data_IF_721801700105
#
_entry.id   IF_721801700105
#
_cell.length_a   1.000
_cell.length_b   1.000
_cell.length_c   1.000
_cell.angle_alpha   90.00
_cell.angle_beta   90.00
_cell.angle_gamma   90.00
#
_symmetry.space_group_name_H-M   'P 1'
#
loop_
_entity.id
_entity.type
_entity.pdbx_description
1 polymer ?
#
# COMPACT_ATOMS: atom_id res chain seq x y z
N UNK A 1 -4.87 24.97 14.00
CA UNK A 1 -3.85 24.98 12.99
C UNK A 1 -3.48 23.79 13.03
N UNK A 2 -2.22 23.56 13.97
CA UNK A 2 -1.59 22.80 14.33
C UNK A 2 -2.35 20.99 14.06
N UNK A 3 -3.66 21.06 14.27
CA UNK A 3 -4.02 19.82 14.65
C UNK A 3 -4.60 19.21 12.63
N UNK A 4 -4.98 20.44 12.11
CA UNK A 4 -5.23 20.12 11.03
C UNK A 4 -4.31 19.36 10.15
N UNK A 5 -2.63 20.06 10.54
CA UNK A 5 -1.78 19.24 10.12
C UNK A 5 -1.48 17.64 10.42
N UNK A 6 -1.60 17.93 11.79
CA UNK A 6 -1.23 16.42 12.18
C UNK A 6 -2.04 15.26 11.92
N UNK A 7 -3.52 15.85 11.83
CA UNK A 7 -4.29 14.85 11.53
C UNK A 7 -3.89 14.35 10.12
N UNK A 8 -3.39 15.27 9.16
CA UNK A 8 -3.12 14.55 7.81
C UNK A 8 -1.75 13.60 7.40
N UNK A 9 -0.85 14.41 8.44
CA UNK A 9 -0.05 13.54 8.45
C UNK A 9 -0.21 12.42 9.44
N UNK A 10 -1.04 11.93 10.41
CA UNK A 10 -1.14 10.65 10.58
C UNK A 10 -1.66 9.44 10.04
N UNK A 11 -2.89 10.68 9.02
CA UNK A 11 -3.78 9.19 8.20
C UNK A 11 -2.59 9.14 7.25
N UNK A 12 -2.08 10.16 6.38
CA UNK A 12 -0.99 9.69 5.32
C UNK A 12 0.02 8.49 6.05
N UNK A 13 0.69 8.33 7.38
CA UNK A 13 1.60 7.99 7.84
C UNK A 13 0.73 6.45 8.12
N UNK A 14 -0.49 6.65 8.98
CA UNK A 14 -0.91 5.07 9.60
C UNK A 14 -1.46 4.35 7.96
N UNK A 15 -2.07 4.92 7.33
CA UNK A 15 -2.60 4.25 5.84
C UNK A 15 -1.28 3.31 5.20
N UNK A 16 -0.12 4.36 4.73
CA UNK A 16 1.01 4.03 3.90
C UNK A 16 1.91 3.30 4.71
N UNK A 17 1.88 2.75 6.24
CA UNK A 17 1.92 1.89 6.73
C UNK A 17 1.47 0.31 6.81
N UNK A 18 -0.03 0.77 6.69
CA UNK A 18 -0.65 -0.15 6.49
C UNK A 18 -0.12 -1.05 5.26
N UNK A 19 -0.03 -0.24 4.31
CA UNK A 19 -0.16 -0.93 3.21
C UNK A 19 1.01 -1.47 2.77
N UNK A 20 2.52 -0.66 3.20
CA UNK A 20 3.42 -1.22 3.23
C UNK A 20 3.84 -2.46 3.54
N UNK A 21 2.97 -2.98 4.81
CA UNK A 21 2.95 -3.95 5.78
C UNK A 21 2.69 -5.42 4.92
N UNK A 22 1.07 -4.90 4.60
CA UNK A 22 0.21 -5.29 3.83
C UNK A 22 0.87 -6.06 2.54
N UNK A 23 1.59 -5.30 1.72
CA UNK A 23 2.92 -5.64 0.38
C UNK A 23 4.09 -6.44 1.09
N UNK A 24 4.15 -6.57 2.09
CA UNK A 24 5.58 -7.00 2.72
C UNK A 24 5.18 -8.57 3.60
N UNK A 25 3.76 -8.81 3.78
CA UNK A 25 3.13 -9.67 4.49
C UNK A 25 3.18 -10.42 3.27
N UNK A 26 2.18 -10.19 2.11
CA UNK A 26 1.79 -10.29 0.87
C UNK A 26 3.31 -11.25 0.22
N UNK A 27 3.94 -10.85 -0.17
CA UNK A 27 4.99 -11.19 -1.06
C UNK A 27 5.81 -12.10 0.13
N UNK A 28 5.82 -12.24 1.21
CA UNK A 28 6.86 -13.07 2.20
C UNK A 28 5.79 -14.51 2.04
N UNK A 29 4.36 -14.80 2.09
CA UNK A 29 3.51 -15.78 1.96
C UNK A 29 4.63 -16.77 1.06
N UNK A 30 4.93 -18.07 1.76
CA UNK A 30 5.71 -19.00 0.54
C UNK A 30 4.15 -19.74 -0.04
N UNK A 31 4.52 -20.84 -1.25
CA UNK A 31 3.90 -21.42 -1.64
C UNK A 31 3.43 -22.54 -0.52
N UNK A 32 4.20 -22.91 -0.36
CA UNK A 32 4.40 -24.20 1.00
C UNK A 32 3.15 -24.05 2.14
N UNK A 33 2.90 -22.32 2.54
CA UNK A 33 2.32 -22.63 3.50
C UNK A 33 1.00 -22.13 2.98
N UNK A 34 0.87 -21.49 1.65
CA UNK A 34 -0.40 -21.34 0.82
C UNK A 34 -1.12 -22.82 0.90
N UNK A 35 -0.21 -23.88 0.67
CA UNK A 35 -0.90 -24.76 0.42
C UNK A 35 -1.57 -25.70 1.68
N UNK A 36 -0.62 -25.68 2.65
CA UNK A 36 -0.77 -25.80 3.93
C UNK A 36 -2.25 -25.40 4.66
N UNK A 37 -2.48 -24.33 4.54
CA UNK A 37 -3.40 -23.15 4.86
C UNK A 37 -4.65 -23.69 3.82
N UNK A 38 -4.61 -23.93 3.13
CA UNK A 38 -5.36 -24.42 1.76
C UNK A 38 -6.28 -25.94 2.40
N UNK A 39 -5.27 -27.07 2.80
CA UNK A 39 -5.77 -28.49 3.02
C UNK A 39 -6.10 -28.76 4.18
N UNK A 40 -6.08 -27.29 5.20
CA UNK A 40 -6.42 -27.32 6.54
C UNK A 40 -8.35 -26.93 6.35
N UNK A 41 -8.72 -26.49 5.07
CA UNK A 41 -10.00 -26.02 4.60
C UNK A 41 -10.05 -24.80 4.99
N UNK A 42 -9.05 -24.14 5.64
CA UNK A 42 -9.56 -22.32 5.75
C UNK A 42 -10.52 -21.42 5.17
N UNK A 43 -10.89 -20.35 5.14
CA UNK A 43 -11.34 -19.42 4.20
C UNK A 43 -10.27 -18.36 4.00
N UNK A 44 -9.08 -18.20 5.32
CA UNK A 44 -7.82 -17.75 5.29
C UNK A 44 -7.16 -17.90 3.95
N UNK A 45 -7.10 -19.88 4.05
CA UNK A 45 -5.88 -20.74 2.88
C UNK A 45 -6.71 -20.29 1.39
N UNK A 46 -8.08 -20.61 1.32
CA UNK A 46 -8.16 -20.18 -0.02
C UNK A 46 -8.40 -18.83 -0.28
N UNK A 47 -8.20 -18.02 -0.06
CA UNK A 47 -8.24 -16.84 0.09
C UNK A 47 -6.39 -15.73 -0.42
N UNK A 48 -5.69 -16.98 0.77
CA UNK A 48 -4.41 -16.67 0.37
C UNK A 48 -3.63 -17.17 -1.19
N UNK A 49 -3.96 -18.14 -1.34
CA UNK A 49 -4.08 -19.10 -2.62
C UNK A 49 -4.11 -18.13 -3.63
N UNK A 50 -5.55 -17.58 -3.93
CA UNK A 50 -6.33 -16.58 -5.03
C UNK A 50 -5.21 -15.67 -4.95
N UNK A 51 -4.94 -14.64 -4.34
CA UNK A 51 -3.76 -13.54 -4.19
C UNK A 51 -2.51 -14.02 -4.64
N UNK A 52 -2.26 -15.40 -4.78
CA UNK A 52 -0.88 -15.79 -4.72
C UNK A 52 -0.27 -16.43 -6.39
N UNK A 53 -2.14 -16.56 -6.73
CA UNK A 53 -2.04 -17.07 -8.36
C UNK A 53 -2.60 -15.97 -9.06
N UNK A 54 -3.00 -14.82 -8.42
CA UNK A 54 -3.08 -13.67 -9.27
C UNK A 54 -2.62 -12.70 -8.09
N UNK A 55 -1.41 -12.23 -7.99
CA UNK A 55 -0.54 -11.60 -6.95
C UNK A 55 -1.14 -9.74 -7.63
N UNK A 56 -1.02 -9.44 -8.80
CA UNK A 56 -1.11 -8.29 -9.37
C UNK A 56 -2.54 -7.31 -8.72
N UNK A 57 -3.57 -8.28 -8.63
CA UNK A 57 -4.50 -8.04 -8.01
C UNK A 57 -4.52 -7.04 -6.61
N UNK A 58 -4.43 -8.05 -5.48
CA UNK A 58 -3.91 -7.68 -3.91
C UNK A 58 -2.92 -6.13 -4.26
N UNK A 59 -2.01 -6.60 -5.07
CA UNK A 59 -0.66 -5.60 -5.16
C UNK A 59 -0.83 -4.04 -6.00
N UNK A 60 -1.65 -4.49 -6.65
CA UNK A 60 -2.54 -3.34 -7.60
C UNK A 60 -3.42 -2.40 -6.69
N UNK A 61 -3.72 -2.97 -5.34
CA UNK A 61 -5.09 -2.21 -4.36
C UNK A 61 -3.90 -1.38 -3.88
N UNK A 62 -3.09 -1.89 -3.23
CA UNK A 62 -2.20 -1.77 -1.82
C UNK A 62 -1.53 -0.84 -2.44
N UNK A 63 -0.76 -0.43 -4.00
CA UNK A 63 -0.30 0.50 -4.22
C UNK A 63 -1.04 1.60 -4.67
N UNK A 64 -2.43 1.67 -5.07
CA UNK A 64 -3.37 2.38 -5.14
C UNK A 64 -3.78 3.12 -3.99
N UNK A 65 -4.09 2.71 -2.74
CA UNK A 65 -4.24 2.82 -1.48
C UNK A 65 -2.89 3.94 -0.89
N UNK A 66 -2.14 3.06 -1.46
CA UNK A 66 -0.97 3.93 -0.64
C UNK A 66 -0.38 5.03 -1.61
N UNK A 67 -0.36 5.48 -2.89
CA UNK A 67 -0.05 6.01 -4.07
C UNK A 67 -1.22 7.49 -3.44
N UNK A 68 -2.25 7.29 -3.32
CA UNK A 68 -3.22 8.21 -2.49
C UNK A 68 -3.40 8.68 -1.12
N UNK A 69 -2.87 7.67 -0.63
CA UNK A 69 -2.13 8.30 0.94
C UNK A 69 -1.29 9.67 0.76
N UNK A 70 -0.01 8.78 0.12
CA UNK A 70 0.88 9.20 0.06
C UNK A 70 0.97 11.20 -0.68
N UNK A 71 0.12 11.18 -1.65
CA UNK A 71 -0.53 12.70 -2.36
C UNK A 71 -1.28 13.46 -1.86
N UNK A 72 -2.47 12.94 -1.14
CA UNK A 72 -3.20 13.57 -0.16
C UNK A 72 -2.50 13.99 0.50
N UNK A 73 -1.96 13.06 1.71
CA UNK A 73 -0.63 13.87 3.00
C UNK A 73 0.01 14.85 2.63
N UNK A 74 0.74 14.38 1.08
CA UNK A 74 1.83 15.74 1.08
C UNK A 74 1.04 17.05 0.57
N UNK A 75 0.06 17.04 -0.21
CA UNK A 75 -0.97 17.75 -0.32
C UNK A 75 -1.30 18.92 0.74
N UNK A 76 -2.05 17.79 1.57
CA UNK A 76 -2.47 18.09 2.94
C UNK A 76 -1.86 19.09 3.79
N UNK A 77 -0.32 18.04 4.00
CA UNK A 77 0.70 18.87 4.85
C UNK A 77 1.79 19.94 4.69
N UNK A 78 1.39 20.08 2.76
CA UNK A 78 2.36 21.00 2.24
C UNK A 78 1.28 22.54 2.35
N UNK A 79 -0.17 22.04 2.17
CA UNK A 79 -0.62 23.38 2.12
C UNK A 79 -0.51 24.20 3.67
N UNK A 80 -0.78 23.49 4.44
CA UNK A 80 -0.80 23.45 6.14
C UNK A 80 0.03 23.91 6.57
N UNK A 81 1.47 23.57 5.87
CA UNK A 81 3.20 24.22 6.28
C UNK A 81 3.17 25.84 5.93
N UNK A 82 2.83 25.89 4.55
CA UNK A 82 2.40 27.22 4.01
C UNK A 82 1.52 27.85 4.69
N UNK A 83 0.60 27.47 4.98
CA UNK A 83 -0.50 28.41 5.62
C UNK A 83 0.07 28.77 7.37
N UNK A 84 1.16 27.71 8.16
CA UNK A 84 1.01 28.15 9.60
C UNK A 84 2.92 28.79 9.62
N UNK A 85 3.74 28.60 8.30
CA UNK A 85 4.75 29.49 7.93
C UNK A 85 5.23 30.32 6.90
N UNK A 86 3.84 30.66 6.56
CA UNK A 86 3.69 31.77 5.67
C UNK A 86 5.02 33.13 5.89
N UNK A 87 5.06 33.62 6.92
CA UNK A 87 6.30 34.17 6.91
C UNK A 87 7.13 33.83 7.37
N UNK A 88 8.02 32.63 7.02
CA UNK A 88 9.39 31.81 7.16
C UNK A 88 9.92 31.87 5.67
N UNK A 89 11.22 32.08 5.85
CA UNK A 89 12.07 31.56 5.19
C UNK A 89 11.85 30.81 3.06
N UNK A 90 11.32 30.81 2.55
CA UNK A 90 10.89 30.33 1.62
C UNK A 90 12.01 29.04 1.26
N UNK A 91 12.70 29.03 1.99
CA UNK A 91 13.87 27.65 1.74
C UNK A 91 13.17 26.75 3.24
N UNK A 92 12.52 26.99 4.11
CA UNK A 92 12.28 26.20 4.59
C UNK A 92 10.67 25.77 4.26
N UNK A 93 10.06 26.26 3.94
CA UNK A 93 8.42 25.73 3.90
C UNK A 93 9.00 25.07 2.28
N UNK A 94 9.69 25.57 1.41
CA UNK A 94 9.83 24.85 0.11
C UNK A 94 10.84 23.70 -0.13
N UNK A 95 12.11 23.69 0.79
CA UNK A 95 12.77 22.73 0.41
C UNK A 95 12.93 21.88 1.81
N UNK A 96 12.58 22.24 3.48
CA UNK A 96 13.22 22.10 4.61
C UNK A 96 12.09 21.06 5.05
N UNK A 97 11.10 21.86 4.96
CA UNK A 97 9.73 20.64 5.07
C UNK A 97 9.41 19.79 4.22
N UNK A 98 9.50 19.38 2.74
CA UNK A 98 9.17 18.37 2.04
C UNK A 98 10.25 17.33 2.44
N UNK A 99 11.71 18.11 2.18
CA UNK A 99 12.99 16.72 2.97
C UNK A 99 12.51 15.92 4.11
N UNK A 100 12.25 16.67 5.11
CA UNK A 100 11.80 16.26 6.79
C UNK A 100 10.63 15.39 6.30
N UNK A 101 9.51 15.50 5.79
CA UNK A 101 8.14 15.06 5.26
C UNK A 101 9.13 13.71 5.02
N UNK A 102 9.41 13.49 3.91
CA UNK A 102 9.70 12.59 2.46
C UNK A 102 10.31 11.63 3.73
N UNK A 103 11.66 12.25 4.58
CA UNK A 103 12.42 11.49 5.14
C UNK A 103 11.91 10.38 6.38
N UNK A 104 10.49 11.35 7.02
CA UNK A 104 9.87 10.22 7.94
C UNK A 104 8.85 9.62 7.18
N UNK A 105 7.97 9.79 6.14
CA UNK A 105 7.89 9.16 5.80
C UNK A 105 8.08 7.44 4.99
N UNK A 106 9.62 7.93 5.01
CA UNK A 106 10.27 6.70 4.24
C UNK A 106 10.63 5.96 5.42
N UNK A 107 11.12 6.51 6.49
CA UNK A 107 11.26 5.49 7.70
C UNK A 107 10.19 5.06 8.26
N UNK A 108 8.97 5.61 8.72
CA UNK A 108 7.61 5.37 9.34
C UNK A 108 6.93 4.43 8.86
N UNK A 109 7.07 4.82 7.46
CA UNK A 109 5.69 4.29 6.79
C UNK A 109 6.08 3.32 5.62
N UNK A 110 7.22 2.83 5.57
CA UNK A 110 7.69 1.75 4.34
C UNK A 110 8.95 1.32 4.75
N UNK A 111 9.94 1.68 5.45
CA UNK A 111 10.96 0.70 6.62
C UNK A 111 10.72 -0.12 7.23
N UNK A 112 10.31 0.48 8.26
CA UNK A 112 9.55 0.03 9.52
C UNK A 112 8.89 -1.54 9.09
N UNK A 113 7.71 -0.82 8.34
CA UNK A 113 5.98 -1.58 8.61
C UNK A 113 6.58 -2.69 7.26
N UNK A 114 8.10 -2.85 6.36
CA UNK A 114 8.32 -3.43 5.46
C UNK A 114 9.39 -4.68 6.08
N UNK A 115 10.04 -4.10 7.16
CA UNK A 115 11.10 -4.91 7.78
C UNK A 115 9.87 -5.83 8.91
N UNK A 116 9.22 -5.22 9.76
CA UNK A 116 7.95 -6.25 10.42
C UNK A 116 7.18 -7.22 9.72
N UNK A 117 6.66 -6.80 8.31
CA UNK A 117 5.86 -7.23 7.81
C UNK A 117 6.46 -8.74 7.31
N UNK A 118 7.98 -8.99 6.81
CA UNK A 118 8.92 -9.84 6.55
C UNK A 118 9.28 -10.33 7.22
N UNK A 119 9.14 -10.15 8.86
CA UNK A 119 9.71 -10.85 10.24
C UNK A 119 8.48 -11.83 10.79
N UNK A 120 7.16 -11.02 10.51
CA UNK A 120 5.91 -11.51 11.09
C UNK A 120 5.37 -12.07 10.14
N UNK A 121 5.26 -12.27 9.25
CA UNK A 121 4.23 -12.78 8.33
C UNK A 121 3.47 -13.53 8.31
N UNK A 122 3.90 -14.64 9.36
CA UNK A 122 2.92 -15.74 9.72
C UNK A 122 1.82 -15.38 10.51
N UNK A 123 2.17 -14.86 11.33
CA UNK A 123 1.42 -13.82 12.68
C UNK A 123 0.44 -13.01 12.10
N UNK A 124 0.52 -11.93 10.79
CA UNK A 124 -0.25 -11.07 10.10
C UNK A 124 -0.75 -11.70 9.07
N UNK A 125 -0.26 -12.73 8.75
CA UNK A 125 -1.44 -13.28 7.26
C UNK A 125 -2.89 -13.47 7.73
N UNK A 126 -3.34 -13.62 8.78
CA UNK A 126 -5.04 -13.72 9.25
C UNK A 126 -5.56 -11.86 8.58
N UNK A 127 -4.95 -11.55 9.45
CA UNK A 127 -5.11 -9.75 9.59
C UNK A 127 -5.19 -9.14 8.31
N UNK A 128 -3.72 -9.77 7.47
CA UNK A 128 -3.33 -9.05 6.26
C UNK A 128 -4.21 -9.41 4.71
N UNK A 129 -5.02 -10.35 5.20
CA UNK A 129 -5.38 -11.34 4.14
C UNK A 129 -6.94 -10.92 4.47
N UNK A 130 -7.53 -10.72 5.79
CA UNK A 130 -8.80 -10.32 5.88
C UNK A 130 -9.27 -8.49 5.24
N UNK A 131 -7.98 -7.87 5.55
CA UNK A 131 -8.06 -6.26 5.32
C UNK A 131 -7.71 -6.20 3.44
N UNK A 132 -7.14 -7.10 3.02
CA UNK A 132 -6.93 -7.04 1.66
C UNK A 132 -8.33 -7.67 0.88
N UNK A 133 -8.91 -8.29 1.19
CA UNK A 133 -10.29 -8.83 0.64
C UNK A 133 -10.77 -8.14 0.75
N UNK A 134 -11.68 -7.24 1.81
CA UNK A 134 -12.12 -5.72 1.96
C UNK A 134 -11.60 -4.56 1.18
N UNK A 135 -10.38 -4.43 1.31
CA UNK A 135 -9.64 -3.26 -0.02
C UNK A 135 -9.94 -3.74 -1.34
N UNK A 136 -9.95 -4.93 -1.70
CA UNK A 136 -10.27 -4.89 -3.21
C UNK A 136 -11.74 -5.16 -3.45
N UNK A 137 -12.59 -5.40 -2.64
CA UNK A 137 -14.18 -4.91 -2.82
C UNK A 137 -14.41 -3.76 -2.31
N UNK A 138 -13.50 -2.78 -1.66
CA UNK A 138 -13.70 -1.28 -1.89
C UNK A 138 -12.86 -0.63 -3.41
N UNK A 139 -11.82 -1.12 -3.59
CA UNK A 139 -11.14 -0.76 -4.99
C UNK A 139 -11.76 -1.70 -6.57
N UNK A 140 -12.28 -2.16 -6.37
CA UNK A 140 -12.91 -3.32 -7.29
C UNK A 140 -13.01 -2.52 -8.57
N UNK A 141 -13.69 -1.70 -8.91
CA UNK A 141 -14.06 -1.00 -10.02
C UNK A 141 -12.49 -0.30 -10.48
N UNK A 142 -11.97 0.19 -9.83
CA UNK A 142 -10.31 0.52 -10.47
C UNK A 142 -9.88 -0.74 -10.65
N UNK A 143 -9.28 -1.88 -9.57
CA UNK A 143 -8.90 -2.75 -9.82
C UNK A 143 -9.06 -3.55 -11.77
N UNK A 144 -10.61 -3.69 -11.54
CA UNK A 144 -11.22 -4.04 -13.37
C UNK A 144 -10.24 -3.15 -14.26
N UNK A 145 -10.77 -1.68 -13.83
CA UNK A 145 -9.95 -1.22 -14.89
C UNK A 145 -8.55 -1.26 -15.50
N UNK A 146 -7.53 -1.46 -14.53
CA UNK A 146 -6.35 -1.68 -14.14
C UNK A 146 -6.08 -3.59 -15.07
N UNK A 147 -6.48 -3.92 -14.55
CA UNK A 147 -6.52 -4.92 -15.38
C UNK A 147 -7.08 -5.34 -16.84
N UNK A 148 -7.77 -4.31 -17.21
CA UNK A 148 -8.46 -4.32 -18.37
C UNK A 148 -7.33 -3.85 -19.42
N UNK A 149 -6.46 -3.11 -18.97
CA UNK A 149 -5.53 -2.19 -19.27
C UNK A 149 -4.09 -3.40 -19.33
N UNK A 150 -3.89 -4.22 -18.35
CA UNK A 150 -2.70 -5.11 -18.38
C UNK A 150 -3.45 -6.33 -19.29
N UNK A 151 -4.82 -6.43 -19.28
CA UNK A 151 -5.17 -7.63 -20.54
C UNK A 151 -4.74 -7.14 -21.93
N UNK A 152 -5.11 -5.95 -21.74
CA UNK A 152 -4.62 -5.01 -23.74
C UNK A 152 -3.02 -5.34 -24.20
N UNK A 153 -2.12 -5.09 -22.81
CA UNK A 153 -0.89 -4.74 -23.15
C UNK A 153 -0.65 -6.62 -23.04
N UNK A 154 -1.13 -7.40 -22.58
CA UNK A 154 -0.80 -9.03 -22.63
C UNK A 154 -1.52 -9.57 -23.91
N UNK A 155 -2.22 -8.95 -24.26
CA UNK A 155 -3.08 -9.46 -25.32
C UNK A 155 -2.45 -8.91 -27.05
N UNK A 156 -1.77 -8.27 -27.14
CA UNK A 156 -0.40 -7.71 -28.20
C UNK A 156 0.12 -9.28 -28.21
N UNK A 157 -0.42 -9.69 -29.61
CA UNK A 157 -0.05 -11.16 -30.44
C UNK A 157 1.18 -11.16 -30.09
N UNK A 158 1.83 -12.15 -29.65
CA UNK A 158 2.90 -12.84 -29.42
C UNK A 158 2.81 -14.04 -30.58
N UNK A 159 3.76 -14.18 -31.28
CA UNK A 159 3.98 -14.76 -32.41
C UNK A 159 3.94 -16.55 -32.07
N UNK A 160 3.80 -16.86 -30.75
CA UNK A 160 3.66 -17.66 -29.87
C UNK A 160 2.63 -18.28 -29.53
N UNK A 161 1.76 -17.53 -29.77
CA UNK A 161 0.19 -17.51 -29.04
C UNK A 161 -0.52 -17.95 -30.29
N UNK A 162 -0.01 -18.05 -31.59
CA UNK A 162 -0.90 -17.76 -32.84
C UNK A 162 -0.66 -19.67 -33.13
#
# INVERSE_FOLDING_TARGET
MYTTLIIFALIAVVVSFLCSLWESVLLSITPSYALVEVEKGTAIGRQIQSFKENIDRPLAAILTLNTVAHTVGAIGVGEQATRLWSESNPMVTGLLVPIVMTLAILILSEIIPKTLGANYWKVLTPFTTTCLVFLLKLLAPLIWMTQLITCLLYTSPSPRDS
#
